data_IF_569209917358
#
_entry.id   IF_569209917358
#
_cell.length_a   1.000
_cell.length_b   1.000
_cell.length_c   1.000
_cell.angle_alpha   90.00
_cell.angle_beta   90.00
_cell.angle_gamma   90.00
#
_symmetry.space_group_name_H-M   'P 1'
#
loop_
_entity.id
_entity.type
_entity.pdbx_description
1 polymer ?
#
# COMPACT_ATOMS: atom_id res chain seq x y z
N UNK A 1 44.11 8.38 23.45
CA UNK A 1 43.09 8.97 23.63
C UNK A 1 41.57 8.64 22.37
N UNK A 2 41.06 7.59 22.59
CA UNK A 2 39.83 7.11 21.40
C UNK A 2 39.07 7.96 21.42
N UNK A 3 39.04 8.87 19.78
CA UNK A 3 37.50 9.18 19.04
C UNK A 3 36.72 7.65 19.17
N UNK A 4 35.61 8.08 19.68
CA UNK A 4 34.51 7.51 19.46
C UNK A 4 33.57 7.31 17.74
N UNK A 5 33.99 6.07 17.09
CA UNK A 5 33.24 6.06 15.91
C UNK A 5 32.07 6.48 15.73
N UNK A 6 31.24 7.26 15.47
CA UNK A 6 29.31 7.08 14.92
C UNK A 6 28.93 6.27 14.46
N UNK A 7 28.34 5.80 16.01
CA UNK A 7 27.31 4.71 15.95
C UNK A 7 26.27 4.45 14.73
N UNK A 8 26.52 3.64 13.77
CA UNK A 8 25.87 3.26 12.61
C UNK A 8 24.36 3.13 12.79
N UNK A 9 23.42 4.37 13.06
CA UNK A 9 22.31 3.74 13.27
C UNK A 9 21.40 2.91 12.39
N UNK A 10 21.71 1.55 12.96
CA UNK A 10 20.68 0.44 11.97
C UNK A 10 19.44 1.17 11.48
N UNK A 11 19.70 1.38 10.32
CA UNK A 11 18.25 2.00 9.81
C UNK A 11 17.35 0.96 10.50
N UNK A 12 16.18 1.21 11.20
CA UNK A 12 14.82 0.52 11.57
C UNK A 12 14.17 0.04 10.61
N UNK A 13 14.16 -1.47 10.84
CA UNK A 13 13.04 -1.80 9.45
C UNK A 13 11.79 -1.50 10.20
N UNK A 14 11.20 -0.93 9.02
CA UNK A 14 9.88 0.20 9.15
C UNK A 14 8.76 -1.19 9.34
N UNK A 15 8.94 -2.45 8.14
CA UNK A 15 8.16 -3.57 8.23
C UNK A 15 8.72 -4.75 9.17
N UNK A 16 8.31 -5.87 9.56
CA UNK A 16 8.85 -7.05 9.43
C UNK A 16 8.27 -7.64 8.27
N UNK A 17 8.96 -8.86 8.02
CA UNK A 17 8.47 -9.26 6.54
C UNK A 17 6.92 -10.35 6.55
N UNK A 18 6.28 -10.19 8.01
CA UNK A 18 4.77 -10.57 7.92
C UNK A 18 4.07 -9.02 7.45
N UNK A 19 4.27 -8.04 7.95
CA UNK A 19 3.68 -7.01 7.98
C UNK A 19 3.84 -6.38 6.60
N UNK A 20 4.60 -6.26 5.99
CA UNK A 20 5.12 -6.26 4.52
C UNK A 20 4.79 -6.91 3.61
N UNK A 21 4.97 -8.60 3.78
CA UNK A 21 3.78 -9.57 2.85
C UNK A 21 2.21 -9.34 3.18
N UNK A 22 1.58 -9.02 4.04
CA UNK A 22 0.34 -8.63 3.98
C UNK A 22 -0.02 -7.61 3.17
N UNK A 23 0.78 -6.58 3.46
CA UNK A 23 0.85 -5.07 2.35
C UNK A 23 1.03 -5.06 0.97
N UNK A 24 1.96 -6.20 0.71
CA UNK A 24 2.06 -6.18 -0.86
C UNK A 24 0.78 -7.31 -1.10
N UNK A 25 0.60 -8.22 -0.24
CA UNK A 25 -1.00 -8.61 -0.79
C UNK A 25 -2.28 -7.78 -1.05
N UNK A 26 -2.44 -6.89 0.03
CA UNK A 26 -3.21 -6.14 -0.12
C UNK A 26 -3.10 -5.04 -1.47
N UNK A 27 -1.68 -4.67 -1.71
CA UNK A 27 -1.61 -4.55 -3.35
C UNK A 27 -2.25 -5.22 -4.46
N UNK A 28 -1.74 -6.08 -4.53
CA UNK A 28 -2.30 -6.74 -5.46
C UNK A 28 -3.97 -7.26 -5.26
N UNK A 29 -4.83 -6.75 -4.02
CA UNK A 29 -6.43 -6.35 -4.63
C UNK A 29 -6.70 -5.87 -5.25
N UNK A 30 -5.82 -4.53 -5.05
CA UNK A 30 -6.49 -3.58 -5.65
C UNK A 30 -6.07 -3.34 -7.40
N UNK A 31 -5.13 -3.88 -7.83
CA UNK A 31 -5.11 -4.56 -9.24
C UNK A 31 -3.95 -5.32 -9.58
N UNK A 32 -4.44 -6.27 -10.49
CA UNK A 32 -2.71 -6.81 -10.71
C UNK A 32 -1.70 -6.21 -11.08
N UNK A 33 -0.34 -6.35 -10.32
CA UNK A 33 1.03 -5.15 -10.50
C UNK A 33 1.92 -6.53 -11.18
N UNK A 34 3.10 -5.80 -11.60
CA UNK A 34 4.18 -6.43 -11.61
C UNK A 34 5.09 -6.09 -10.10
N UNK A 35 6.25 -6.95 -10.07
CA UNK A 35 7.31 -6.94 -8.86
C UNK A 35 8.17 -5.58 -8.91
N UNK A 36 8.09 -4.69 -9.74
CA UNK A 36 8.43 -3.84 -9.98
C UNK A 36 7.55 -2.38 -9.32
N UNK A 37 6.30 -2.38 -10.28
CA UNK A 37 5.33 -1.30 -9.62
C UNK A 37 4.82 -1.61 -7.99
N UNK A 38 4.95 -2.94 -7.54
CA UNK A 38 4.78 -2.84 -5.94
C UNK A 38 6.06 -2.24 -5.29
N UNK A 39 7.26 -2.24 -5.56
CA UNK A 39 7.97 -1.37 -5.41
C UNK A 39 7.89 0.18 -5.64
N UNK A 40 7.51 0.62 -6.29
CA UNK A 40 7.25 2.54 -6.84
C UNK A 40 5.67 2.23 -6.26
N UNK A 41 4.86 1.52 -5.60
CA UNK A 41 3.60 1.85 -5.18
C UNK A 41 3.96 2.19 -3.77
N UNK A 42 5.10 0.88 -2.63
CA UNK A 42 5.74 1.43 -1.61
C UNK A 42 6.03 2.68 -1.49
N UNK A 43 7.43 3.13 -2.34
CA UNK A 43 7.87 4.53 -2.49
C UNK A 43 6.86 5.45 -2.34
N UNK A 44 5.93 5.15 -3.15
CA UNK A 44 5.02 6.78 -2.95
C UNK A 44 3.95 6.48 -2.20
N UNK A 45 3.59 5.73 -1.43
CA UNK A 45 2.68 5.34 -0.10
C UNK A 45 3.36 6.03 0.86
N UNK A 46 4.87 5.54 1.32
CA UNK A 46 5.66 6.06 1.82
C UNK A 46 6.25 7.38 1.96
N UNK A 47 6.02 8.23 0.54
CA UNK A 47 6.47 9.74 0.18
C UNK A 47 8.23 9.23 0.26
N UNK A 48 9.23 8.31 -0.19
CA UNK A 48 10.28 7.64 0.24
C UNK A 48 10.63 7.45 1.32
N UNK A 49 10.15 7.77 2.11
CA UNK A 49 10.70 6.97 3.78
C UNK A 49 11.25 5.57 3.90
N UNK A 50 10.35 5.19 2.64
CA UNK A 50 10.77 3.26 2.81
C UNK A 50 10.66 2.93 1.42
N UNK A 51 11.82 2.38 0.50
CA UNK A 51 11.95 1.63 -0.53
C UNK A 51 12.22 0.57 -0.53
N UNK A 52 11.40 -0.27 -0.51
CA UNK A 52 11.93 -1.77 -0.31
C UNK A 52 12.55 -2.48 -1.27
N UNK A 53 13.91 -3.25 -1.67
CA UNK A 53 14.84 -3.55 -2.84
C UNK A 53 13.94 -4.34 -3.28
N UNK A 54 14.45 -5.15 -4.55
CA UNK A 54 13.78 -5.78 -5.45
C UNK A 54 14.52 -7.42 -4.82
N UNK A 55 15.43 -7.69 -3.69
CA UNK A 55 15.68 -8.82 -2.54
C UNK A 55 15.01 -8.82 -2.01
N UNK A 56 14.47 -8.01 -1.64
CA UNK A 56 12.79 -7.81 -0.25
C UNK A 56 11.84 -8.25 -0.93
N UNK A 57 11.00 -7.67 -2.01
CA UNK A 57 10.31 -8.32 -3.05
C UNK A 57 9.81 -9.47 -3.08
N UNK A 58 10.70 -9.75 -4.52
CA UNK A 58 10.41 -10.82 -5.01
C UNK A 58 10.82 -12.04 -4.51
N UNK A 59 11.09 -12.14 -2.93
CA UNK A 59 11.24 -12.93 -2.05
C UNK A 59 9.73 -13.35 -1.01
N UNK A 60 9.26 -12.20 -1.22
CA UNK A 60 7.73 -12.06 -0.64
C UNK A 60 6.84 -12.34 -1.54
N UNK A 61 6.58 -12.07 -3.03
CA UNK A 61 6.05 -12.24 -3.86
C UNK A 61 6.16 -13.77 -4.15
N UNK A 62 7.37 -14.43 -4.08
CA UNK A 62 7.30 -16.15 -4.43
C UNK A 62 6.41 -16.52 -3.13
N UNK A 63 6.83 -16.52 -1.87
CA UNK A 63 5.60 -16.60 -0.61
C UNK A 63 4.43 -16.42 -0.47
N UNK A 64 3.81 -15.60 -1.16
CA UNK A 64 2.19 -15.05 -1.57
C UNK A 64 1.69 -16.22 -2.62
N UNK A 65 2.59 -16.51 -3.72
CA UNK A 65 2.63 -17.60 -4.30
C UNK A 65 2.49 -18.66 -4.50
N UNK A 66 3.38 -19.28 -3.44
CA UNK A 66 3.56 -20.59 -3.19
C UNK A 66 2.50 -21.06 -1.78
N UNK A 67 2.02 -19.96 -1.32
CA UNK A 67 1.00 -20.03 0.04
C UNK A 67 -0.39 -20.19 -1.39
N UNK A 68 -0.85 -20.23 -2.38
CA UNK A 68 -2.49 -19.72 -2.99
C UNK A 68 -2.48 -18.48 -3.08
N UNK A 69 -1.86 -17.31 -2.15
CA UNK A 69 -2.75 -16.28 -2.16
C UNK A 69 -2.73 -15.41 -3.45
N UNK A 70 -1.80 -15.68 -4.23
CA UNK A 70 -1.80 -14.67 -5.74
C UNK A 70 -1.16 -15.91 -6.80
N UNK A 71 -1.72 -15.37 -7.82
CA UNK A 71 -1.17 -16.14 -9.10
C UNK A 71 -0.13 -15.39 -9.45
N UNK A 72 0.82 -15.68 -10.27
CA UNK A 72 1.92 -15.58 -11.39
C UNK A 72 1.80 -15.66 -13.05
N UNK A 73 1.20 -15.21 -13.57
CA UNK A 73 0.85 -15.03 -15.12
C UNK A 73 2.33 -14.47 -15.82
N UNK A 74 2.95 -14.85 -16.41
CA UNK A 74 4.19 -14.39 -17.84
C UNK A 74 2.83 -13.43 -18.53
N UNK A 75 3.49 -12.22 -18.67
CA UNK A 75 3.20 -11.15 -19.73
C UNK A 75 3.52 -11.17 -21.16
N UNK A 76 3.21 -10.50 -22.09
CA UNK A 76 4.35 -9.65 -22.97
C UNK A 76 5.63 -9.25 -22.60
N UNK A 77 6.67 -9.37 -23.05
CA UNK A 77 7.81 -8.97 -22.25
C UNK A 77 8.47 -9.43 -21.33
N UNK A 78 8.37 -10.68 -21.38
CA UNK A 78 8.51 -11.47 -20.27
C UNK A 78 8.56 -11.09 -18.59
N UNK A 79 7.62 -10.17 -18.12
CA UNK A 79 7.19 -9.77 -17.06
C UNK A 79 6.38 -10.65 -15.98
N UNK A 80 6.53 -10.90 -15.27
CA UNK A 80 5.43 -11.76 -14.32
C UNK A 80 4.76 -10.50 -13.66
N UNK A 81 2.86 -10.59 -13.88
CA UNK A 81 2.46 -9.98 -13.32
C UNK A 81 1.74 -10.83 -12.43
N UNK A 82 1.06 -10.27 -11.05
CA UNK A 82 0.94 -10.77 -10.09
C UNK A 82 -0.72 -10.76 -9.80
N UNK A 83 -1.55 -11.32 -9.72
CA UNK A 83 -3.09 -11.57 -9.27
C UNK A 83 -3.87 -11.85 -8.44
N UNK A 84 -4.34 -11.60 -7.76
CA UNK A 84 -5.09 -11.90 -6.40
C UNK A 84 -6.11 -13.48 -6.69
N UNK A 85 -6.45 -14.07 -5.59
CA UNK A 85 -6.74 -15.62 -5.76
C UNK A 85 -8.00 -15.64 -4.97
N UNK A 86 -8.81 -16.12 -5.08
CA UNK A 86 -10.37 -15.99 -4.23
C UNK A 86 -9.47 -16.03 -2.11
N UNK A 87 -9.00 -17.25 -2.27
CA UNK A 87 -8.26 -17.41 -1.17
C UNK A 87 -7.30 -16.58 -0.22
N UNK A 88 -6.95 -15.51 -1.39
CA UNK A 88 -5.69 -14.33 -1.04
C UNK A 88 -7.01 -13.04 -0.71
N UNK A 89 -8.25 -13.13 -0.89
CA UNK A 89 -9.12 -12.47 -0.67
C UNK A 89 -9.36 -12.38 0.55
N UNK A 90 -10.22 -13.92 0.81
CA UNK A 90 -10.17 -14.12 2.38
C UNK A 90 -9.28 -13.96 2.91
N UNK A 91 -8.24 -14.20 3.03
CA UNK A 91 -7.13 -14.13 4.24
C UNK A 91 -7.15 -12.61 4.12
N UNK A 92 -7.14 -12.18 3.41
CA UNK A 92 -6.84 -10.43 3.35
C UNK A 92 -8.34 -10.01 4.13
N UNK A 93 -9.12 -10.43 4.17
CA UNK A 93 -10.80 -9.59 4.49
C UNK A 93 -10.42 -10.36 6.02
N UNK A 94 -9.88 -10.94 6.40
CA UNK A 94 -9.90 -11.71 7.89
C UNK A 94 -8.57 -11.01 8.98
N UNK A 95 -7.66 -10.03 8.22
CA UNK A 95 -6.56 -9.17 8.54
C UNK A 95 -6.90 -7.91 7.68
N UNK A 96 -8.12 -7.83 8.44
CA UNK A 96 -8.18 -5.89 7.74
C UNK A 96 -7.58 -5.23 9.14
N UNK A 97 -8.21 -5.39 10.29
CA UNK A 97 -7.29 -4.49 11.13
C UNK A 97 -5.65 -4.50 11.31
N UNK A 98 -5.07 -5.31 10.46
CA UNK A 98 -3.71 -5.52 10.76
C UNK A 98 -3.22 -4.33 9.50
N UNK A 99 -3.84 -4.85 7.95
CA UNK A 99 -3.28 -3.75 7.37
C UNK A 99 -3.79 -2.25 7.38
N UNK A 100 -4.33 -1.74 8.57
CA UNK A 100 -5.11 -1.05 8.90
C UNK A 100 -3.65 -0.23 10.14
N UNK A 101 -3.21 -1.24 10.86
CA UNK A 101 -2.14 -0.91 11.83
C UNK A 101 -0.85 -0.47 10.67
N UNK A 102 -0.71 -1.59 9.51
CA UNK A 102 0.35 -1.19 8.76
C UNK A 102 0.33 0.33 8.05
N UNK A 103 -0.90 0.57 7.75
CA UNK A 103 -1.01 1.64 7.27
C UNK A 103 -0.72 2.84 8.25
N UNK A 104 -1.08 3.11 9.20
CA UNK A 104 -1.38 4.12 10.29
C UNK A 104 0.48 4.29 10.89
N UNK A 105 0.75 2.96 10.47
CA UNK A 105 2.57 3.01 11.38
C UNK A 105 3.20 4.02 9.69
N UNK A 106 3.17 3.59 8.82
CA UNK A 106 3.79 3.84 7.56
C UNK A 106 3.38 5.34 7.89
N UNK A 107 1.87 5.96 7.86
CA UNK A 107 1.58 7.41 8.03
C UNK A 107 2.48 8.31 9.52
N UNK A 108 2.43 7.09 10.33
CA UNK A 108 3.14 8.26 11.34
C UNK A 108 4.67 8.07 10.72
N UNK A 109 5.16 7.26 10.21
CA UNK A 109 6.90 7.40 10.01
C UNK A 109 7.02 8.98 8.92
N UNK A 110 6.19 8.96 8.05
CA UNK A 110 5.85 9.96 6.90
C UNK A 110 6.04 11.02 7.40
N UNK A 111 4.98 11.63 8.42
CA UNK A 111 5.16 12.33 9.44
C UNK A 111 6.05 12.66 9.96
N UNK A 112 6.55 11.79 10.65
CA UNK A 112 8.23 11.99 11.16
C UNK A 112 9.41 12.57 9.83
N UNK A 113 9.25 11.68 8.90
CA UNK A 113 10.64 12.41 8.28
C UNK A 113 10.48 13.17 7.42
N UNK A 114 9.34 13.58 6.78
CA UNK A 114 8.51 14.17 5.63
C UNK A 114 7.24 14.99 6.21
N UNK A 115 7.15 16.17 7.17
CA UNK A 115 6.16 16.95 7.72
C UNK A 115 5.62 17.65 6.66
N UNK A 116 4.49 17.22 6.18
CA UNK A 116 4.07 17.41 4.95
C UNK A 116 3.44 18.87 4.97
N UNK A 117 3.85 19.66 3.97
CA UNK A 117 4.32 20.86 3.03
C UNK A 117 3.22 22.08 3.49
N UNK A 118 2.01 21.24 3.01
CA UNK A 118 0.80 21.85 3.06
C UNK A 118 -0.40 21.02 3.64
N UNK A 119 -0.53 21.64 4.89
CA UNK A 119 -1.29 20.95 6.41
C UNK A 119 -2.99 21.27 5.75
N UNK A 120 -3.33 21.72 4.44
CA UNK A 120 -4.52 22.28 4.47
C UNK A 120 -4.76 20.70 3.33
N UNK A 121 -3.70 20.04 2.44
CA UNK A 121 -4.00 19.20 1.76
C UNK A 121 -4.85 17.92 2.36
N UNK A 122 -3.96 17.76 3.44
CA UNK A 122 -4.05 16.67 4.64
C UNK A 122 -5.64 16.82 4.93
N UNK A 123 -5.78 17.87 5.55
CA UNK A 123 -7.16 18.11 5.80
C UNK A 123 -8.17 18.14 5.02
N UNK A 124 -8.17 18.39 3.58
CA UNK A 124 -8.75 18.16 2.23
C UNK A 124 -8.86 16.32 2.56
N UNK A 125 -7.60 15.95 2.57
CA UNK A 125 -7.79 14.23 2.36
C UNK A 125 -8.54 13.58 3.52
N UNK A 126 -8.69 13.72 4.84
CA UNK A 126 -9.03 13.42 6.07
C UNK A 126 -10.51 13.56 5.75
N UNK A 127 -10.85 14.78 5.57
CA UNK A 127 -12.44 15.06 5.23
C UNK A 127 -12.98 14.49 4.40
N UNK A 128 -12.37 13.89 3.07
CA UNK A 128 -13.15 13.25 2.07
C UNK A 128 -12.82 11.89 2.08
N UNK A 129 -11.73 11.13 3.44
CA UNK A 129 -11.98 9.73 4.01
C UNK A 129 -12.92 9.80 4.72
N UNK A 130 -13.48 11.11 5.70
CA UNK A 130 -14.26 10.89 6.41
C UNK A 130 -15.70 10.29 5.95
N UNK A 131 -15.78 11.44 5.09
CA UNK A 131 -17.17 11.52 4.32
C UNK A 131 -17.42 10.05 3.25
N UNK A 132 -16.32 9.95 3.01
CA UNK A 132 -16.57 8.47 2.12
C UNK A 132 -17.09 7.09 2.74
N UNK A 133 -16.29 7.18 3.74
CA UNK A 133 -16.19 6.27 5.30
C UNK A 133 -17.97 6.46 5.46
N UNK A 134 -18.50 7.28 5.99
CA UNK A 134 -19.57 7.88 6.57
C UNK A 134 -20.53 7.62 5.68
N UNK A 135 -20.49 7.87 4.30
CA UNK A 135 -21.68 7.88 3.39
C UNK A 135 -21.49 5.50 2.99
N UNK A 136 -20.40 5.21 2.82
CA UNK A 136 -20.15 3.61 2.46
C UNK A 136 -21.25 2.98 3.88
N UNK A 137 -20.37 3.62 5.09
CA UNK A 137 -21.19 2.63 6.00
C UNK A 137 -22.80 2.88 6.80
N UNK A 138 -23.26 4.34 6.29
CA UNK A 138 -24.73 4.57 7.05
C UNK A 138 -26.02 3.75 6.23
N UNK A 139 -25.61 2.39 5.89
CA UNK A 139 -26.62 1.73 5.24
C UNK A 139 -27.72 2.34 3.73
N UNK A 140 -27.47 3.35 2.94
CA UNK A 140 -27.76 4.16 2.18
C UNK A 140 -27.21 3.64 0.76
N UNK A 141 -26.19 2.90 0.65
CA UNK A 141 -25.17 2.59 -0.36
C UNK A 141 -25.55 1.60 -1.44
N UNK A 142 -26.13 2.21 -2.51
CA UNK A 142 -27.13 0.96 -3.40
C UNK A 142 -25.76 0.55 -4.24
N UNK A 143 -25.52 -0.44 -4.85
CA UNK A 143 -24.21 -0.94 -5.76
C UNK A 143 -24.01 0.25 -6.89
N UNK A 144 -24.93 0.89 -7.29
CA UNK A 144 -24.81 1.99 -8.34
C UNK A 144 -24.08 3.10 -7.52
N UNK A 145 -24.47 3.98 -6.19
CA UNK A 145 -23.50 4.77 -5.70
C UNK A 145 -22.36 4.56 -5.44
N UNK A 146 -21.85 3.14 -4.60
CA UNK A 146 -21.14 2.67 -4.63
C UNK A 146 -19.78 2.59 -5.86
N UNK A 147 -20.33 2.40 -6.90
CA UNK A 147 -19.53 2.74 -8.49
C UNK A 147 -19.59 3.93 -8.62
N UNK A 148 -20.38 4.72 -8.46
CA UNK A 148 -19.96 6.38 -8.22
C UNK A 148 -18.90 7.00 -7.69
N UNK A 149 -19.00 6.33 -6.34
CA UNK A 149 -17.78 7.08 -5.46
C UNK A 149 -16.66 6.43 -5.51
N UNK A 150 -16.76 5.33 -5.78
CA UNK A 150 -15.20 5.16 -6.72
C UNK A 150 -14.95 5.54 -8.14
N UNK A 151 -15.91 5.86 -8.89
CA UNK A 151 -15.36 6.18 -10.21
C UNK A 151 -15.28 7.75 -9.91
N UNK A 152 -15.53 8.71 -8.98
CA UNK A 152 -15.14 10.15 -8.47
C UNK A 152 -13.57 10.04 -7.69
N UNK A 153 -13.37 9.14 -7.24
CA UNK A 153 -12.31 9.05 -6.03
C UNK A 153 -11.12 8.93 -7.19
N UNK A 154 -11.23 7.81 -8.62
CA UNK A 154 -10.23 7.48 -9.55
C UNK A 154 -10.09 8.87 -10.57
N UNK A 155 -11.05 9.19 -11.05
CA UNK A 155 -11.11 10.63 -11.82
C UNK A 155 -10.18 11.47 -10.89
N UNK A 156 -10.81 11.67 -9.63
CA UNK A 156 -9.71 12.98 -8.70
C UNK A 156 -8.19 12.68 -9.01
N UNK A 157 -8.10 10.61 -8.84
CA UNK A 157 -6.61 10.48 -8.76
C UNK A 157 -6.16 10.76 -9.96
N UNK A 158 -6.62 10.44 -10.83
CA UNK A 158 -5.97 10.80 -12.32
C UNK A 158 -5.47 12.14 -12.47
N UNK A 159 -6.92 13.18 -12.31
CA UNK A 159 -6.56 14.62 -12.31
C UNK A 159 -5.46 15.36 -11.61
N UNK A 160 -5.33 14.60 -10.14
CA UNK A 160 -3.80 15.05 -9.63
C UNK A 160 -2.82 14.55 -10.02
N UNK A 161 -2.75 13.46 -10.43
CA UNK A 161 -1.49 12.73 -11.47
C UNK A 161 -1.12 13.90 -12.18
N UNK A 162 -1.94 14.21 -13.35
CA UNK A 162 -2.05 14.91 -14.70
C UNK A 162 -1.47 16.21 -14.41
N UNK A 163 -1.50 17.00 -12.73
CA UNK A 163 -0.35 17.97 -12.72
C UNK A 163 0.70 18.32 -13.06
#
# INVERSE_FOLDING_TARGET
>A
MSETEPAVRRKSKLFTRQELALFVLHLIQINPVHGYEIIKTIEGYSMGVYIPSPGVIYPILAHIVDNGFATAAEIEGGKKQFSMTPAGSEYLAARRNEIRAIEEKMKKRVIENNPPPAPEIIYAIENLKITVRTKAYNGEVTPEIYQQMVKYINEVTKKIHDL
#
